data_IF_645453717943
#
_entry.id   IF_645453717943
#
_cell.length_a   1.000
_cell.length_b   1.000
_cell.length_c   1.000
_cell.angle_alpha   90.00
_cell.angle_beta   90.00
_cell.angle_gamma   90.00
#
_symmetry.space_group_name_H-M   'P 1'
#
loop_
_entity.id
_entity.type
_entity.pdbx_description
1 polymer ?
#
# COMPACT_ATOMS: atom_id res chain seq x y z
N UNK A 1 25.04 8.53 14.77
CA UNK A 1 24.98 9.67 13.66
C UNK A 1 26.33 9.70 13.42
N UNK A 2 26.24 9.33 12.36
CA UNK A 2 27.80 8.98 11.41
C UNK A 2 28.14 10.69 10.85
N UNK A 3 28.96 11.58 11.20
CA UNK A 3 29.23 12.51 10.38
C UNK A 3 30.95 12.58 10.53
N UNK A 4 31.19 11.60 9.90
CA UNK A 4 32.60 11.04 9.57
C UNK A 4 33.08 11.99 8.88
N UNK A 5 32.60 12.97 8.15
CA UNK A 5 33.56 13.51 6.98
C UNK A 5 33.31 14.94 7.79
N UNK A 6 32.98 15.58 8.81
CA UNK A 6 32.62 16.72 9.26
C UNK A 6 33.67 16.85 10.54
N UNK A 7 34.29 18.61 10.01
CA UNK A 7 35.30 18.68 11.68
C UNK A 7 33.47 19.00 12.68
N UNK A 8 33.85 18.06 13.70
CA UNK A 8 33.14 17.92 15.01
C UNK A 8 33.62 18.37 16.06
N UNK A 9 33.12 19.37 16.36
CA UNK A 9 33.91 19.78 17.71
C UNK A 9 32.51 19.58 18.91
N UNK A 10 32.84 19.22 20.31
CA UNK A 10 31.69 18.90 21.18
C UNK A 10 32.22 20.24 22.04
N UNK A 11 31.30 21.03 22.59
CA UNK A 11 31.44 22.53 23.37
C UNK A 11 30.79 22.12 24.32
N UNK A 12 30.80 22.05 25.84
CA UNK A 12 30.33 21.54 26.59
C UNK A 12 29.08 20.53 26.20
N UNK A 13 27.77 20.92 26.01
CA UNK A 13 26.88 19.49 25.52
C UNK A 13 26.75 20.14 24.38
N UNK A 14 26.79 20.89 23.40
CA UNK A 14 26.26 21.24 22.41
C UNK A 14 27.40 20.48 21.51
N UNK A 15 26.52 20.23 20.13
CA UNK A 15 27.75 19.65 18.96
C UNK A 15 27.68 20.50 18.21
N UNK A 16 28.86 21.06 17.82
CA UNK A 16 29.23 22.33 16.89
C UNK A 16 29.77 21.98 15.67
N UNK A 17 29.20 21.37 14.51
CA UNK A 17 29.07 21.47 12.98
C UNK A 17 30.06 22.10 12.12
N UNK A 18 30.78 21.83 11.78
CA UNK A 18 31.58 22.89 10.51
C UNK A 18 30.99 22.16 9.32
N UNK A 19 30.62 23.08 8.43
CA UNK A 19 30.01 22.73 7.35
C UNK A 19 31.09 22.81 5.66
N UNK A 20 31.14 21.46 5.28
CA UNK A 20 32.19 21.32 4.23
C UNK A 20 31.52 22.50 3.07
N UNK A 21 32.62 23.40 2.76
CA UNK A 21 32.05 24.72 1.70
C UNK A 21 32.38 23.95 0.51
N UNK A 22 31.45 23.96 -0.65
CA UNK A 22 32.10 23.70 -1.89
C UNK A 22 33.50 24.28 -2.50
N UNK A 23 33.56 23.54 -3.10
CA UNK A 23 35.40 24.09 -3.59
C UNK A 23 35.03 25.18 -4.89
N UNK A 24 34.09 24.92 -5.71
CA UNK A 24 33.28 25.70 -6.17
C UNK A 24 32.64 26.85 -6.24
N UNK A 25 32.31 27.29 -5.05
CA UNK A 25 31.16 28.22 -4.22
C UNK A 25 31.21 29.71 -4.50
N UNK A 26 30.87 29.99 -5.75
CA UNK A 26 31.17 31.56 -5.93
C UNK A 26 30.78 32.47 -5.33
N UNK A 27 31.22 32.74 -3.47
CA UNK A 27 30.35 33.26 -2.13
C UNK A 27 31.11 33.51 -1.52
N UNK A 28 31.80 34.46 -1.12
CA UNK A 28 33.01 34.84 -0.18
C UNK A 28 32.00 34.46 1.61
N UNK A 29 32.38 33.33 2.02
CA UNK A 29 32.07 32.73 3.06
C UNK A 29 33.17 32.17 4.09
N UNK A 30 33.44 32.89 5.20
CA UNK A 30 34.79 32.73 5.51
C UNK A 30 34.02 30.62 6.48
N UNK A 31 33.14 31.06 6.78
CA UNK A 31 32.90 29.98 7.60
C UNK A 31 31.01 29.12 7.71
N UNK A 32 30.89 28.33 7.73
CA UNK A 32 29.05 28.27 8.16
C UNK A 32 29.10 26.95 9.19
N UNK A 33 28.75 27.27 10.30
CA UNK A 33 28.47 26.25 11.58
C UNK A 33 27.57 26.05 11.82
N UNK A 34 26.82 24.64 12.01
CA UNK A 34 25.54 24.07 12.45
C UNK A 34 25.89 23.53 13.90
N UNK A 35 24.97 24.50 14.71
CA UNK A 35 25.29 23.99 16.09
C UNK A 35 23.93 23.52 16.63
N UNK A 36 24.11 22.31 16.98
CA UNK A 36 23.36 21.10 17.64
C UNK A 36 23.30 20.94 19.38
N UNK A 37 21.93 21.76 19.96
CA UNK A 37 21.84 21.43 21.30
C UNK A 37 21.23 20.77 21.60
N UNK A 38 21.17 20.07 23.31
CA UNK A 38 20.72 19.10 23.93
C UNK A 38 19.23 18.96 23.81
N UNK A 39 18.71 19.88 23.39
CA UNK A 39 17.45 20.08 23.25
C UNK A 39 16.38 19.90 21.80
N UNK A 40 17.48 19.14 20.88
CA UNK A 40 17.38 19.27 19.74
C UNK A 40 17.12 20.75 18.79
N UNK A 41 17.53 21.62 19.24
CA UNK A 41 17.28 22.96 18.78
C UNK A 41 18.65 22.94 17.51
N UNK A 42 18.63 23.56 16.33
CA UNK A 42 19.59 23.76 15.56
C UNK A 42 19.81 25.64 15.28
N UNK A 43 21.08 25.69 15.23
CA UNK A 43 21.25 27.27 14.91
C UNK A 43 22.28 27.39 13.95
N UNK A 44 22.19 28.04 13.11
CA UNK A 44 22.94 28.19 11.93
C UNK A 44 24.06 29.67 12.11
N UNK A 45 25.45 29.33 11.94
CA UNK A 45 26.66 30.56 12.59
C UNK A 45 27.30 30.56 11.44
N UNK A 46 27.00 31.42 11.44
CA UNK A 46 28.47 32.71 10.32
C UNK A 46 27.97 34.03 10.01
N UNK A 47 28.95 34.58 9.85
CA UNK A 47 28.77 35.99 10.36
C UNK A 47 28.68 36.72 8.60
N UNK A 48 29.03 36.24 7.45
CA UNK A 48 29.04 36.49 6.16
C UNK A 48 27.34 36.53 5.36
N UNK A 49 26.61 35.47 6.18
CA UNK A 49 25.37 34.96 5.70
C UNK A 49 24.48 35.77 6.76
N UNK A 50 23.58 36.66 5.91
CA UNK A 50 22.27 37.48 6.61
C UNK A 50 21.15 36.83 7.10
N UNK A 51 20.81 37.27 8.30
CA UNK A 51 19.73 36.55 9.14
C UNK A 51 19.27 35.54 8.55
N UNK A 52 17.71 36.83 7.13
CA UNK A 52 17.14 35.80 6.27
C UNK A 52 17.41 34.46 5.89
N UNK A 53 19.21 34.46 5.45
CA UNK A 53 18.91 33.63 4.62
C UNK A 53 19.16 32.18 5.77
N UNK A 54 20.15 32.34 6.87
CA UNK A 54 20.01 31.54 7.85
C UNK A 54 18.62 31.16 8.22
N UNK A 55 17.41 31.46 8.42
CA UNK A 55 15.97 31.40 8.69
C UNK A 55 15.40 30.70 7.56
N UNK A 56 15.61 30.61 5.93
CA UNK A 56 15.49 30.16 5.25
C UNK A 56 16.05 28.83 4.98
N UNK A 57 17.00 28.46 5.37
CA UNK A 57 17.83 27.09 6.15
C UNK A 57 17.13 26.26 6.97
N UNK A 58 17.05 27.15 8.19
CA UNK A 58 16.75 26.30 9.44
C UNK A 58 15.24 25.95 8.77
N UNK A 59 14.30 26.31 8.21
CA UNK A 59 12.85 25.69 7.80
C UNK A 59 12.98 24.54 7.45
N UNK A 60 14.43 24.19 6.79
CA UNK A 60 14.67 22.84 6.17
C UNK A 60 14.45 21.63 7.58
N UNK A 61 15.10 22.41 8.78
CA UNK A 61 15.15 21.22 10.00
C UNK A 61 14.03 20.94 10.31
N UNK A 62 14.09 19.13 10.48
CA UNK A 62 13.17 18.42 10.85
C UNK A 62 13.79 17.16 11.60
N UNK A 63 14.24 17.66 12.50
CA UNK A 63 14.71 16.73 13.90
C UNK A 63 15.96 15.95 13.25
N UNK A 64 16.45 15.77 11.96
CA UNK A 64 17.27 14.14 11.30
C UNK A 64 18.42 15.73 11.13
N UNK A 65 19.78 15.22 11.77
CA UNK A 65 20.62 16.63 11.83
C UNK A 65 21.65 16.17 10.03
N UNK A 66 21.87 14.64 9.91
CA UNK A 66 22.65 14.41 9.14
C UNK A 66 22.14 15.06 7.80
N UNK A 67 20.80 14.52 7.50
CA UNK A 67 19.65 15.27 6.20
C UNK A 67 19.71 16.31 6.04
N UNK A 68 20.09 17.20 7.07
CA UNK A 68 19.72 18.50 7.29
C UNK A 68 21.47 19.31 6.84
N UNK A 69 22.40 18.68 7.47
CA UNK A 69 23.32 19.00 7.18
C UNK A 69 23.86 18.69 5.36
N UNK A 70 23.37 17.51 5.00
CA UNK A 70 23.74 17.08 3.39
C UNK A 70 22.88 18.09 2.81
N UNK A 71 21.60 18.31 3.24
CA UNK A 71 20.81 19.47 2.21
C UNK A 71 21.30 20.85 2.55
N UNK A 72 21.37 21.19 3.39
CA UNK A 72 22.76 22.67 3.12
C UNK A 72 23.89 22.48 2.06
N UNK A 73 24.47 21.75 2.24
CA UNK A 73 25.70 21.87 2.39
C UNK A 73 25.49 21.46 0.40
N UNK A 74 24.48 20.39 -0.36
CA UNK A 74 24.46 20.24 -1.51
C UNK A 74 23.68 21.25 -2.48
N UNK A 75 22.80 22.54 -1.54
CA UNK A 75 22.43 23.46 -1.95
C UNK A 75 22.47 24.25 -1.82
N UNK A 76 24.10 25.02 -1.21
CA UNK A 76 24.47 25.98 -0.62
C UNK A 76 24.24 27.39 -1.21
N UNK A 77 24.48 27.08 -2.69
CA UNK A 77 24.93 28.51 -3.73
C UNK A 77 23.31 28.68 -4.05
N UNK A 78 22.55 27.97 -4.07
CA UNK A 78 20.77 28.66 -3.75
C UNK A 78 20.31 28.78 -2.80
N UNK A 79 20.83 28.79 -1.75
CA UNK A 79 20.20 29.39 -0.41
C UNK A 79 20.99 30.93 -0.06
N UNK A 80 22.47 30.69 -0.75
CA UNK A 80 23.39 32.53 -0.46
C UNK A 80 22.75 33.32 -2.23
N UNK A 81 22.19 32.39 -3.12
CA UNK A 81 21.45 33.77 -4.16
C UNK A 81 19.88 34.03 -3.64
N UNK A 82 19.86 33.88 -2.42
CA UNK A 82 18.62 34.32 -1.39
C UNK A 82 17.21 33.27 -1.99
N UNK A 83 17.46 32.33 -2.96
CA UNK A 83 16.34 31.60 -3.44
C UNK A 83 16.26 30.31 -2.17
N UNK A 84 15.33 29.71 -2.66
CA UNK A 84 14.54 28.07 -2.01
C UNK A 84 15.07 27.34 -2.66
N UNK A 85 15.66 25.85 -2.87
CA UNK A 85 15.71 24.91 -3.39
C UNK A 85 14.03 24.39 -3.85
N UNK A 86 13.77 24.10 -5.49
CA UNK A 86 12.51 23.80 -5.54
C UNK A 86 12.33 22.48 -4.91
N UNK A 87 11.52 22.41 -4.12
CA UNK A 87 10.41 21.35 -3.19
C UNK A 87 10.20 20.16 -4.34
N UNK A 88 10.44 20.64 -5.30
CA UNK A 88 10.14 19.37 -6.90
C UNK A 88 10.99 18.03 -6.55
N UNK A 89 12.39 18.36 -6.01
CA UNK A 89 13.17 16.39 -5.80
C UNK A 89 12.68 16.06 -4.63
N UNK A 90 11.79 17.44 -3.98
CA UNK A 90 11.50 16.19 -2.43
C UNK A 90 10.12 16.25 -1.85
N UNK A 91 10.21 14.93 -2.69
CA UNK A 91 8.19 14.53 -2.15
C UNK A 91 8.78 13.87 -0.63
N UNK A 92 7.33 14.98 -0.15
CA UNK A 92 7.24 15.68 1.55
C UNK A 92 6.78 13.88 1.62
N UNK A 93 7.67 12.99 2.32
CA UNK A 93 6.84 11.77 2.57
C UNK A 93 6.96 12.00 3.65
N UNK A 94 5.55 12.23 4.10
CA UNK A 94 5.42 12.00 5.30
C UNK A 94 5.71 10.88 6.60
N UNK A 95 5.50 10.72 7.48
CA UNK A 95 6.23 9.67 8.23
C UNK A 95 5.81 8.19 8.00
N UNK A 96 4.90 8.24 7.14
CA UNK A 96 4.03 7.20 6.25
C UNK A 96 4.44 6.78 5.41
N UNK A 97 4.48 7.40 4.29
CA UNK A 97 4.57 7.26 2.67
C UNK A 97 3.49 7.77 2.53
N UNK A 98 2.64 8.66 2.71
CA UNK A 98 1.54 8.93 2.37
C UNK A 98 1.64 10.90 1.37
N UNK A 99 1.28 10.70 0.73
CA UNK A 99 1.36 12.22 0.06
C UNK A 99 0.34 12.55 -0.23
N UNK A 100 -0.36 13.81 0.16
CA UNK A 100 -2.04 14.56 -0.02
C UNK A 100 -1.97 14.50 -1.66
N UNK A 101 -3.04 14.13 -1.86
CA UNK A 101 -3.68 14.22 -3.71
C UNK A 101 -4.64 15.45 -3.49
N UNK A 102 -4.15 16.31 -5.22
CA UNK A 102 -4.76 17.39 -5.23
C UNK A 102 -6.39 17.26 -5.05
N UNK A 103 -7.12 18.87 -5.17
CA UNK A 103 -7.90 18.91 -4.54
C UNK A 103 -9.32 18.80 -5.30
N UNK A 104 -8.82 18.25 -6.73
CA UNK A 104 -9.79 17.93 -7.43
C UNK A 104 -9.06 17.15 -8.48
N UNK A 105 -8.87 16.27 -7.54
CA UNK A 105 -8.06 14.39 -8.06
C UNK A 105 -9.50 13.95 -7.91
N UNK A 106 -9.45 13.21 -9.13
CA UNK A 106 -10.59 11.98 -9.55
C UNK A 106 -9.83 11.16 -9.39
N UNK A 107 -10.76 10.28 -8.31
CA UNK A 107 -9.71 8.81 -8.17
C UNK A 107 -10.47 8.57 -9.64
N UNK A 108 -9.36 7.87 -10.35
CA UNK A 108 -9.89 6.71 -11.70
C UNK A 108 -11.00 5.11 -10.96
N UNK A 109 -12.37 5.48 -10.20
CA UNK A 109 -13.07 4.88 -10.16
C UNK A 109 -13.52 3.93 -11.39
N UNK A 110 -12.69 3.14 -11.76
CA UNK A 110 -13.57 1.87 -12.67
C UNK A 110 -14.37 1.68 -11.76
N UNK A 111 -15.69 2.06 -12.17
CA UNK A 111 -17.39 1.95 -12.15
C UNK A 111 -18.09 0.16 -12.69
N UNK A 112 -16.34 -0.24 -12.38
CA UNK A 112 -17.06 -1.97 -12.84
C UNK A 112 -17.80 -2.62 -11.80
N UNK A 113 -19.26 -2.70 -11.92
CA UNK A 113 -19.55 -3.61 -10.67
C UNK A 113 -18.63 -4.70 -10.27
N UNK A 114 -17.65 -4.69 -9.60
CA UNK A 114 -16.52 -5.72 -9.41
C UNK A 114 -17.10 -7.08 -8.99
N UNK A 115 -18.39 -7.21 -9.05
CA UNK A 115 -19.33 -8.47 -7.83
C UNK A 115 -19.60 -9.21 -9.52
N UNK A 116 -19.36 -9.87 -10.28
CA UNK A 116 -19.94 -10.73 -11.61
C UNK A 116 -20.62 -11.89 -10.94
N UNK A 117 -20.34 -12.44 -10.02
CA UNK A 117 -20.53 -13.91 -9.44
C UNK A 117 -21.64 -13.50 -8.58
N UNK A 118 -23.02 -13.53 -9.22
CA UNK A 118 -23.92 -13.86 -8.20
C UNK A 118 -24.52 -14.95 -7.66
N UNK A 119 -24.78 -15.64 -5.90
CA UNK A 119 -25.08 -16.80 -5.79
C UNK A 119 -26.52 -16.47 -6.09
N UNK A 120 -27.34 -17.09 -5.88
CA UNK A 120 -28.99 -17.23 -5.35
C UNK A 120 -28.50 -18.96 -4.33
N UNK A 121 -28.63 -18.03 -2.91
CA UNK A 121 -28.63 -19.05 -2.04
C UNK A 121 -30.02 -18.99 -0.94
N UNK A 122 -30.24 -20.19 -0.23
CA UNK A 122 -31.43 -20.01 0.94
C UNK A 122 -30.42 -20.45 1.94
N UNK A 123 -30.28 -19.51 2.98
CA UNK A 123 -29.17 -19.97 3.95
C UNK A 123 -30.40 -19.37 5.08
N UNK A 124 -30.18 -20.31 6.41
CA UNK A 124 -30.46 -20.60 7.96
C UNK A 124 -29.44 -20.00 9.20
N UNK A 125 -29.29 -18.65 9.26
CA UNK A 125 -28.36 -18.75 10.70
C UNK A 125 -26.51 -18.62 10.07
N UNK A 126 -27.00 -17.93 9.02
CA UNK A 126 -25.32 -17.87 8.21
C UNK A 126 -25.54 -15.97 8.26
N UNK A 127 -24.37 -15.44 8.38
CA UNK A 127 -24.10 -14.18 8.42
C UNK A 127 -23.40 -13.45 7.24
N UNK A 128 -22.70 -14.67 6.81
CA UNK A 128 -21.61 -14.43 5.92
C UNK A 128 -21.52 -15.58 5.46
N UNK A 129 -21.45 -15.46 3.82
CA UNK A 129 -20.75 -16.49 2.78
C UNK A 129 -19.77 -16.39 2.10
N UNK A 130 -19.03 -17.29 1.82
CA UNK A 130 -17.70 -16.43 0.54
C UNK A 130 -16.85 -18.39 0.15
N UNK A 131 -15.98 -17.98 -0.99
CA UNK A 131 -15.78 -18.67 -1.52
C UNK A 131 -13.97 -18.54 -1.88
N UNK A 132 -13.19 -19.15 -1.22
CA UNK A 132 -11.50 -18.25 -1.66
C UNK A 132 -11.10 -18.73 -2.71
N UNK A 133 -11.34 -19.98 -2.69
CA UNK A 133 -11.36 -20.65 -4.38
C UNK A 133 -11.74 -21.73 -5.25
N UNK A 134 -13.15 -20.81 -5.84
CA UNK A 134 -14.27 -21.95 -6.29
C UNK A 134 -13.11 -22.66 -7.89
N UNK A 135 -13.68 -23.51 -7.65
CA UNK A 135 -13.61 -24.25 -9.40
C UNK A 135 -14.35 -24.03 -10.34
N UNK A 136 -14.18 -23.54 -11.20
CA UNK A 136 -14.87 -23.23 -12.51
C UNK A 136 -15.11 -24.53 -13.43
N UNK A 137 -15.73 -24.43 -13.91
CA UNK A 137 -15.94 -25.03 -15.73
C UNK A 137 -16.26 -24.20 -16.07
N UNK A 138 -14.63 -23.97 -17.62
CA UNK A 138 -14.36 -22.96 -18.33
C UNK A 138 -14.47 -23.05 -19.88
N UNK A 139 -15.39 -22.65 -20.79
CA UNK A 139 -14.81 -23.45 -22.09
C UNK A 139 -14.05 -22.08 -22.79
N UNK A 140 -12.92 -23.11 -23.34
CA UNK A 140 -12.02 -22.68 -24.30
C UNK A 140 -12.64 -21.95 -25.58
N UNK A 141 -12.16 -20.44 -26.06
CA UNK A 141 -12.67 -20.16 -27.28
C UNK A 141 -12.42 -20.33 -28.15
N UNK A 142 -11.11 -20.90 -27.99
CA UNK A 142 -10.62 -21.69 -29.48
C UNK A 142 -11.34 -23.08 -30.11
N UNK A 143 -10.94 -24.29 -28.69
CA UNK A 143 -11.12 -25.46 -29.25
C UNK A 143 -12.76 -25.72 -28.85
N UNK A 144 -13.50 -24.74 -27.93
CA UNK A 144 -14.73 -25.23 -27.73
C UNK A 144 -14.66 -26.52 -26.73
N UNK A 145 -13.79 -27.24 -26.61
CA UNK A 145 -13.76 -27.84 -25.17
C UNK A 145 -14.03 -27.32 -23.82
N UNK A 146 -14.38 -28.17 -23.00
CA UNK A 146 -14.78 -27.47 -21.29
C UNK A 146 -13.63 -28.20 -20.58
N UNK A 147 -13.28 -27.56 -19.55
CA UNK A 147 -11.82 -27.40 -18.57
C UNK A 147 -12.64 -27.15 -17.21
N UNK A 148 -12.04 -28.01 -16.27
CA UNK A 148 -11.75 -27.43 -14.80
C UNK A 148 -10.69 -26.55 -14.58
N UNK A 149 -10.65 -25.24 -14.06
CA UNK A 149 -9.91 -24.13 -14.20
C UNK A 149 -9.90 -23.72 -12.71
N UNK A 150 -9.04 -23.73 -11.87
CA UNK A 150 -9.34 -22.80 -10.65
C UNK A 150 -8.24 -21.55 -10.76
N UNK A 151 -7.33 -21.00 -11.92
CA UNK A 151 -6.53 -19.86 -11.53
C UNK A 151 -6.04 -20.51 -13.42
N UNK A 152 -5.12 -20.90 -13.43
CA UNK A 152 -5.04 -21.31 -14.52
C UNK A 152 -4.82 -23.22 -15.29
N UNK A 153 -4.95 -23.33 -16.49
CA UNK A 153 -5.32 -24.62 -17.06
C UNK A 153 -4.66 -24.48 -18.39
N UNK A 154 -4.30 -25.57 -18.98
CA UNK A 154 -3.71 -25.39 -20.75
C UNK A 154 -5.17 -26.34 -21.50
N UNK A 155 -5.79 -25.14 -22.19
CA UNK A 155 -5.97 -26.73 -23.11
C UNK A 155 -5.67 -27.41 -23.89
N UNK A 156 -6.59 -28.90 -24.69
CA UNK A 156 -5.94 -29.64 -25.42
C UNK A 156 -5.06 -28.82 -26.78
N UNK A 157 -5.70 -27.75 -27.31
CA UNK A 157 -5.46 -26.94 -28.44
C UNK A 157 -4.53 -25.98 -27.95
N UNK A 158 -3.53 -26.44 -27.27
CA UNK A 158 -2.55 -25.58 -26.40
C UNK A 158 -2.23 -24.27 -25.79
N UNK A 159 -3.59 -23.94 -25.71
CA UNK A 159 -4.23 -22.15 -25.01
C UNK A 159 -4.12 -22.24 -23.81
N UNK A 160 -3.40 -21.54 -23.36
CA UNK A 160 -3.43 -20.72 -21.89
C UNK A 160 -4.29 -20.56 -21.83
N UNK A 161 -5.92 -21.13 -20.57
CA UNK A 161 -7.19 -20.39 -20.23
C UNK A 161 -6.61 -20.05 -18.62
N UNK A 162 -6.85 -18.82 -18.51
CA UNK A 162 -6.91 -18.40 -16.87
C UNK A 162 -7.87 -17.42 -16.90
N UNK A 163 -8.28 -17.58 -15.39
CA UNK A 163 -9.38 -17.05 -14.57
C UNK A 163 -8.87 -16.62 -13.72
N UNK A 164 -8.91 -15.05 -13.69
CA UNK A 164 -8.48 -13.89 -12.18
C UNK A 164 -9.76 -14.09 -11.39
N UNK A 165 -9.80 -14.71 -10.03
CA UNK A 165 -11.40 -14.92 -9.24
C UNK A 165 -10.73 -13.76 -8.20
N UNK A 166 -11.40 -12.41 -7.36
CA UNK A 166 -11.38 -11.92 -6.80
C UNK A 166 -12.43 -12.25 -6.16
N UNK A 167 -12.58 -12.85 -4.29
CA UNK A 167 -13.43 -12.81 -3.43
C UNK A 167 -13.59 -11.52 -3.42
N UNK A 168 -15.33 -11.85 -2.40
CA UNK A 168 -15.78 -10.42 -1.63
C UNK A 168 -16.59 -10.97 -0.58
N UNK A 169 -16.40 -10.13 0.22
CA UNK A 169 -17.28 -9.72 1.63
C UNK A 169 -18.54 -9.85 1.51
N UNK A 170 -19.85 -10.05 0.55
CA UNK A 170 -21.24 -9.64 -0.09
C UNK A 170 -21.99 -10.79 0.16
N UNK A 171 -22.92 -10.46 1.41
CA UNK A 171 -24.37 -11.31 1.09
C UNK A 171 -24.61 -12.52 -0.02
N UNK A 172 -24.69 -11.50 -1.33
CA UNK A 172 -25.21 -12.12 -2.58
C UNK A 172 -24.11 -12.62 -3.64
N UNK A 173 -22.76 -12.29 -3.69
CA UNK A 173 -22.22 -12.39 -4.42
C UNK A 173 -20.86 -13.13 -3.69
N UNK A 174 -20.33 -14.23 -4.87
CA UNK A 174 -19.08 -14.49 -4.30
C UNK A 174 -17.61 -13.63 -4.43
N UNK A 175 -17.75 -12.97 -5.87
CA UNK A 175 -16.77 -11.82 -5.84
C UNK A 175 -16.78 -12.03 -7.21
N UNK A 176 -16.10 -11.57 -7.69
CA UNK A 176 -15.59 -10.91 -9.61
C UNK A 176 -14.32 -12.43 -10.21
N UNK A 177 -14.96 -12.46 -11.29
CA UNK A 177 -14.41 -13.59 -12.06
C UNK A 177 -13.72 -12.95 -13.51
N UNK A 178 -12.95 -12.88 -13.98
CA UNK A 178 -11.93 -12.21 -15.22
C UNK A 178 -11.77 -13.65 -16.23
N UNK A 179 -12.20 -14.15 -17.22
CA UNK A 179 -11.62 -15.37 -18.36
C UNK A 179 -10.95 -14.47 -18.54
N UNK A 180 -10.13 -15.16 -19.29
CA UNK A 180 -8.77 -15.04 -20.62
C UNK A 180 -8.55 -16.50 -21.29
N UNK A 181 -8.85 -15.72 -22.89
CA UNK A 181 -9.48 -16.96 -23.70
C UNK A 181 -10.00 -18.28 -23.54
N UNK A 182 -11.01 -17.81 -22.47
CA UNK A 182 -12.15 -19.06 -22.21
C UNK A 182 -13.58 -18.38 -21.55
N UNK A 183 -14.44 -18.90 -21.71
CA UNK A 183 -15.71 -19.00 -20.97
C UNK A 183 -16.15 -19.47 -19.77
N UNK A 184 -16.82 -18.41 -19.09
CA UNK A 184 -17.52 -19.26 -17.62
C UNK A 184 -18.79 -20.10 -18.10
N UNK A 185 -18.78 -21.59 -17.97
CA UNK A 185 -20.18 -22.29 -17.93
C UNK A 185 -20.57 -22.09 -16.75
N UNK A 186 -19.87 -22.69 -15.36
CA UNK A 186 -20.09 -23.43 -14.20
C UNK A 186 -19.91 -23.18 -12.97
N UNK A 187 -19.80 -23.47 -11.94
CA UNK A 187 -18.97 -23.53 -10.93
C UNK A 187 -19.51 -24.94 -10.54
N UNK A 188 -18.26 -25.23 -10.26
CA UNK A 188 -17.76 -26.67 -9.98
C UNK A 188 -17.82 -26.74 -8.33
N UNK A 189 -18.38 -28.24 -7.98
CA UNK A 189 -18.57 -28.53 -6.52
C UNK A 189 -17.17 -27.86 -5.60
N UNK A 190 -16.94 -27.03 -4.72
CA UNK A 190 -15.69 -26.10 -3.65
C UNK A 190 -16.46 -26.13 -2.78
N UNK A 191 -15.57 -25.44 -1.78
CA UNK A 191 -15.25 -25.13 -0.55
C UNK A 191 -15.80 -24.08 -0.54
N UNK A 192 -16.45 -23.93 0.97
CA UNK A 192 -17.26 -22.38 1.43
C UNK A 192 -17.16 -21.94 2.75
N UNK A 193 -16.58 -20.80 2.68
CA UNK A 193 -16.33 -20.10 4.15
C UNK A 193 -17.47 -19.40 4.54
N UNK A 194 -18.50 -19.56 5.84
CA UNK A 194 -19.38 -18.82 6.54
C UNK A 194 -19.07 -18.79 7.57
N UNK A 195 -20.17 -17.93 8.61
CA UNK A 195 -20.26 -17.73 9.99
C UNK A 195 -21.37 -18.02 10.34
N UNK A 196 -21.70 -18.80 11.71
CA UNK A 196 -22.61 -18.41 12.93
C UNK A 196 -23.22 -16.74 12.56
N UNK A 197 -24.31 -16.60 12.41
CA UNK A 197 -25.04 -15.81 12.85
C UNK A 197 -24.73 -14.94 14.60
N UNK A 198 -25.47 -16.12 15.11
CA UNK A 198 -25.44 -16.02 16.32
C UNK A 198 -24.34 -15.62 17.31
N UNK A 199 -22.98 -15.91 16.48
CA UNK A 199 -21.12 -16.05 17.28
C UNK A 199 -20.68 -15.80 16.97
N UNK A 200 -20.58 -15.87 15.57
CA UNK A 200 -19.63 -15.26 14.72
C UNK A 200 -18.42 -16.25 14.33
N UNK A 201 -18.83 -17.63 15.03
CA UNK A 201 -17.71 -18.20 14.55
C UNK A 201 -17.63 -18.09 12.89
N UNK A 202 -16.24 -19.05 12.61
CA UNK A 202 -15.83 -19.15 11.05
C UNK A 202 -16.03 -20.23 11.06
N UNK A 203 -16.34 -21.23 9.69
CA UNK A 203 -16.46 -22.42 9.28
C UNK A 203 -16.20 -22.65 7.73
N UNK A 204 -15.26 -23.68 7.64
CA UNK A 204 -15.28 -24.15 6.23
C UNK A 204 -16.07 -25.47 6.18
N UNK A 205 -16.94 -25.34 4.51
CA UNK A 205 -17.75 -26.83 4.61
C UNK A 205 -17.09 -27.84 3.81
N UNK A 206 -17.51 -29.00 3.42
CA UNK A 206 -16.81 -29.91 2.53
C UNK A 206 -17.37 -29.16 1.50
N UNK A 207 -16.43 -29.75 0.40
CA UNK A 207 -17.08 -29.88 -1.21
C UNK A 207 -18.64 -29.63 -1.84
N UNK A 208 -18.73 -28.59 -1.67
CA UNK A 208 -20.31 -28.90 -2.25
C UNK A 208 -20.59 -28.14 -3.74
N UNK A 209 -21.45 -28.98 -4.66
CA UNK A 209 -22.27 -28.30 -6.11
C UNK A 209 -23.25 -27.61 -5.45
N UNK A 210 -23.46 -27.00 -7.28
CA UNK A 210 -24.87 -26.33 -6.91
C UNK A 210 -26.04 -27.62 -6.74
N UNK A 211 -26.58 -27.09 -5.83
CA UNK A 211 -27.77 -27.90 -5.33
C UNK A 211 -27.81 -28.44 -4.47
N UNK A 212 -26.72 -28.10 -3.40
CA UNK A 212 -26.32 -29.15 -2.63
C UNK A 212 -26.74 -28.74 -1.11
N UNK A 213 -27.21 -29.32 -0.32
CA UNK A 213 -27.84 -28.59 1.12
C UNK A 213 -26.58 -29.19 1.85
N UNK A 214 -26.52 -28.26 2.78
CA UNK A 214 -25.29 -28.11 3.90
C UNK A 214 -26.01 -28.19 5.21
N UNK A 215 -26.13 -28.68 5.87
CA UNK A 215 -26.33 -28.72 7.69
C UNK A 215 -25.27 -29.13 8.67
N UNK A 216 -25.71 -28.19 9.75
CA UNK A 216 -24.50 -28.69 10.82
C UNK A 216 -24.82 -28.25 11.88
N UNK A 217 -24.84 -28.01 13.36
CA UNK A 217 -24.63 -27.49 14.32
C UNK A 217 -23.48 -26.36 14.62
N UNK A 218 -23.78 -25.41 15.48
CA UNK A 218 -22.63 -24.39 15.73
C UNK A 218 -22.01 -25.19 16.88
N UNK A 219 -20.62 -25.15 16.37
CA UNK A 219 -19.86 -26.06 17.41
C UNK A 219 -19.80 -25.10 19.55
N UNK A 220 -19.77 -24.09 18.81
CA UNK A 220 -19.85 -22.79 19.77
C UNK A 220 -21.26 -22.25 20.74
N UNK A 221 -22.42 -22.27 20.19
CA UNK A 221 -23.71 -22.22 20.34
C UNK A 221 -24.66 -22.84 19.74
N UNK A 222 -24.33 -24.21 19.32
CA UNK A 222 -25.34 -25.30 18.86
C UNK A 222 -26.50 -24.70 18.41
N UNK A 223 -26.45 -23.63 17.65
CA UNK A 223 -27.27 -23.29 16.97
C UNK A 223 -27.15 -23.93 15.47
N UNK A 224 -28.27 -24.14 14.73
CA UNK A 224 -28.58 -25.32 13.54
C UNK A 224 -28.28 -23.72 12.58
N UNK A 225 -27.32 -24.25 11.93
CA UNK A 225 -26.47 -23.63 10.74
C UNK A 225 -27.09 -24.23 8.88
N UNK A 226 -27.76 -24.14 8.09
CA UNK A 226 -27.52 -24.77 7.05
C UNK A 226 -28.39 -23.63 5.76
N UNK A 227 -27.79 -24.19 4.77
CA UNK A 227 -27.58 -23.52 3.46
C UNK A 227 -27.94 -24.07 2.13
N UNK A 228 -28.78 -23.79 1.23
CA UNK A 228 -28.53 -24.64 -0.04
C UNK A 228 -28.20 -23.49 -0.89
N UNK A 229 -26.90 -23.93 -1.78
CA UNK A 229 -26.70 -23.33 -3.03
C UNK A 229 -26.85 -23.34 -4.25
#
# INVERSE_FOLDING_TARGET
>A
VSLKNHRVLKKNDDLVIHLNMPEDCIYDISYLIVQYKPDKSIEIISEDIPSQIKKNMLNFYKKDLNDFINLIESNLEIFLSGNTPSRNEYTVIDKDGITKLSENYVFPINKLPLNNLKIEMNRKNVLFFSCKSPNFEMQCNKCKINKNVQSTALCNCGVELKTNYIPTLDSEYLGSIFPDYCTFICLNPSKFQFNCEKCNTNYESNTLGLNSKFVMNCWVCDTQISFLI
#
